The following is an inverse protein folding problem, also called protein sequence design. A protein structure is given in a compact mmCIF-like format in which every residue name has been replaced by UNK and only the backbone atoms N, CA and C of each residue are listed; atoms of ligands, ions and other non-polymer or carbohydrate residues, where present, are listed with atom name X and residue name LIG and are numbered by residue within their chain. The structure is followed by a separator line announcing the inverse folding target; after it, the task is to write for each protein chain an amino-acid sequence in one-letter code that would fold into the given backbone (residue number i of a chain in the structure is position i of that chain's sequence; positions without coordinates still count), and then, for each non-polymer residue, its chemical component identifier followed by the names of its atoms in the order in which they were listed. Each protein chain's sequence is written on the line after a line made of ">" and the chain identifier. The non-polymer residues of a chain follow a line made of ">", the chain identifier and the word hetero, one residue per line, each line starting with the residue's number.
data_IF_700613352710
#
_entry.id   IF_700613352710
#
_cell.length_a   1.000
_cell.length_b   1.000
_cell.length_c   1.000
_cell.angle_alpha   90.00
_cell.angle_beta   90.00
_cell.angle_gamma   90.00
#
_symmetry.space_group_name_H-M   'P 1'
#
loop_
_entity.id
_entity.type
_entity.pdbx_description
1 polymer ?
#
# COMPACT_ATOMS: atom_id res chain seq x y z
N UNK A 1 -12.66 -3.94 -5.54
CA UNK A 1 -11.41 -3.94 -4.48
C UNK A 1 -10.82 -2.47 -4.75
N UNK A 2 -9.83 -3.00 -5.67
CA UNK A 2 -8.46 -1.63 -6.14
C UNK A 2 -9.07 0.21 -5.58
N UNK A 3 -10.35 0.09 -6.38
CA UNK A 3 -10.78 1.39 -6.02
C UNK A 3 -11.34 1.79 -4.12
N UNK A 4 -11.72 0.64 -3.38
CA UNK A 4 -12.38 0.97 -1.77
C UNK A 4 -10.84 1.04 -1.27
N UNK A 5 -9.49 0.31 -1.74
CA UNK A 5 -8.10 0.59 -1.26
C UNK A 5 -7.75 2.13 -1.41
N UNK A 6 -7.82 2.12 -3.00
CA UNK A 6 -7.49 3.75 -2.86
C UNK A 6 -8.16 5.27 -2.08
N UNK A 7 -9.57 4.97 -1.67
CA UNK A 7 -9.97 5.45 -1.11
C UNK A 7 -9.40 5.47 0.65
N UNK A 8 -9.98 4.58 0.82
CA UNK A 8 -9.31 4.13 2.04
C UNK A 8 -7.93 4.88 2.61
N UNK A 9 -7.14 5.07 1.35
CA UNK A 9 -5.65 5.50 1.56
C UNK A 9 -5.40 6.88 1.65
N UNK A 10 -6.29 7.58 0.71
CA UNK A 10 -6.83 9.41 0.60
C UNK A 10 -7.29 9.70 1.68
N UNK A 11 -8.58 8.67 2.57
CA UNK A 11 -9.06 8.90 3.82
C UNK A 11 -8.00 8.99 5.22
N UNK A 12 -7.07 8.57 5.10
CA UNK A 12 -5.98 8.01 6.00
C UNK A 12 -5.22 9.17 5.96
N UNK A 13 -4.55 9.35 4.52
CA UNK A 13 -3.84 10.87 4.25
C UNK A 13 -4.46 12.15 5.03
N UNK A 14 -5.66 12.18 4.71
CA UNK A 14 -6.52 13.40 4.87
C UNK A 14 -6.71 13.15 6.88
N UNK A 15 -6.83 12.47 7.17
CA UNK A 15 -6.81 12.29 8.79
C UNK A 15 -5.74 11.86 9.48
N UNK A 16 -4.25 12.07 8.83
CA UNK A 16 -3.32 12.45 9.68
C UNK A 16 -3.06 13.43 9.56
N UNK A 17 -3.24 14.40 8.49
CA UNK A 17 -3.47 16.14 8.73
C UNK A 17 -3.82 16.99 9.07
N UNK A 18 -5.58 16.34 9.51
CA UNK A 18 -5.98 16.95 10.72
C UNK A 18 -5.67 16.89 11.82
N UNK A 19 -4.94 15.96 12.55
CA UNK A 19 -4.25 15.62 13.80
C UNK A 19 -3.72 16.76 14.45
N UNK A 20 -3.55 16.72 15.83
CA UNK A 20 -3.23 17.71 16.25
C UNK A 20 -2.08 17.51 17.36
N UNK A 21 -1.36 16.09 17.23
CA UNK A 21 -0.64 15.87 18.04
C UNK A 21 0.73 15.42 17.23
N UNK A 22 0.68 15.10 15.83
CA UNK A 22 2.15 15.31 15.60
C UNK A 22 2.23 16.12 15.07
N UNK A 23 3.39 16.73 14.39
CA UNK A 23 4.32 18.40 13.98
C UNK A 23 4.09 18.13 12.39
N UNK A 24 4.35 18.83 11.48
CA UNK A 24 3.97 18.47 10.43
C UNK A 24 4.93 17.87 9.53
N UNK A 25 6.43 18.01 10.11
CA UNK A 25 7.33 17.01 9.36
C UNK A 25 6.65 15.08 9.32
N UNK A 26 6.36 15.11 10.89
CA UNK A 26 6.07 14.01 11.14
C UNK A 26 4.66 13.67 10.21
N UNK A 27 3.69 14.29 10.32
CA UNK A 27 3.04 14.68 9.13
C UNK A 27 3.59 14.20 7.84
N UNK A 28 4.18 14.63 7.19
CA UNK A 28 4.38 14.86 6.08
C UNK A 28 5.12 13.59 5.99
N UNK A 29 6.34 12.81 6.23
CA UNK A 29 6.99 11.85 6.26
C UNK A 29 5.62 10.48 6.25
N UNK A 30 4.47 10.53 7.20
CA UNK A 30 3.30 9.57 7.20
C UNK A 30 2.93 9.67 5.69
N UNK A 31 2.35 10.79 5.40
CA UNK A 31 1.53 10.72 4.06
C UNK A 31 2.45 10.44 2.71
N UNK A 32 3.68 10.45 3.05
CA UNK A 32 5.14 10.11 2.11
C UNK A 32 4.40 8.20 1.96
N UNK A 33 4.63 7.85 3.38
CA UNK A 33 4.69 6.77 3.99
C UNK A 33 3.61 5.86 3.00
N UNK A 34 2.38 6.21 3.39
CA UNK A 34 1.07 6.24 2.49
C UNK A 34 0.98 5.96 1.36
N UNK A 35 1.77 7.05 0.69
CA UNK A 35 1.59 6.76 -0.93
C UNK A 35 2.74 6.02 -1.57
N UNK A 36 3.95 5.69 -0.46
CA UNK A 36 4.60 4.27 -1.13
C UNK A 36 3.90 2.79 -1.10
N UNK A 37 2.56 2.83 -0.16
CA UNK A 37 2.15 1.28 0.23
C UNK A 37 1.68 1.02 -1.60
N UNK A 38 2.25 -0.22 -1.78
CA UNK A 38 2.17 -0.79 -2.31
C UNK A 38 0.84 -2.17 -2.31
N UNK A 39 -0.11 -2.00 -3.49
CA UNK A 39 -1.21 -3.08 -2.83
C UNK A 39 -0.97 -4.03 -3.60
N UNK A 40 -1.70 -5.16 -3.11
CA UNK A 40 -1.77 -6.66 -3.58
C UNK A 40 -3.18 -6.71 -3.44
N UNK A 41 -3.79 -7.38 -5.08
CA UNK A 41 -5.05 -8.08 -4.67
C UNK A 41 -5.15 -9.51 -5.27
N UNK A 42 -5.92 -10.53 -4.83
CA UNK A 42 -5.92 -11.40 -4.80
C UNK A 42 -4.65 -12.57 -5.09
N UNK A 43 -3.96 -12.55 -5.62
CA UNK A 43 -2.63 -13.38 -5.74
C UNK A 43 -1.59 -13.02 -6.71
N UNK A 44 -0.21 -12.65 -6.06
CA UNK A 44 0.56 -12.43 -7.31
C UNK A 44 0.52 -12.53 -8.67
N UNK A 45 0.83 -11.12 -9.06
CA UNK A 45 1.10 -11.34 -10.66
C UNK A 45 1.72 -12.19 -11.09
N UNK A 46 3.16 -12.51 -10.69
CA UNK A 46 3.99 -13.35 -10.80
C UNK A 46 3.62 -14.85 -11.01
N UNK A 47 2.44 -15.16 -10.24
CA UNK A 47 1.66 -16.41 -9.84
C UNK A 47 1.43 -17.64 -11.00
N UNK A 48 2.54 -17.36 -12.61
CA UNK A 48 2.09 -18.61 -13.56
C UNK A 48 2.97 -19.81 -13.48
N UNK A 49 1.98 -20.62 -14.18
CA UNK A 49 2.42 -21.70 -14.20
C UNK A 49 3.97 -22.53 -14.30
N UNK A 50 4.85 -21.54 -15.05
CA UNK A 50 5.76 -21.39 -15.58
C UNK A 50 6.65 -21.22 -14.39
N UNK A 51 6.61 -20.05 -13.97
CA UNK A 51 6.93 -19.59 -12.60
C UNK A 51 7.34 -20.17 -11.22
N UNK A 52 6.42 -21.05 -10.97
CA UNK A 52 5.76 -22.07 -10.15
C UNK A 52 7.03 -23.24 -10.27
N UNK A 53 6.98 -24.26 -11.73
CA UNK A 53 7.56 -24.77 -12.16
C UNK A 53 8.89 -24.57 -11.68
N UNK A 54 9.44 -23.20 -12.54
CA UNK A 54 10.92 -22.77 -12.44
C UNK A 54 11.35 -22.81 -10.57
N UNK A 55 10.45 -22.74 -10.13
CA UNK A 55 11.16 -22.01 -8.75
C UNK A 55 11.17 -23.12 -7.62
N UNK A 56 9.96 -24.32 -7.94
CA UNK A 56 9.72 -25.55 -7.06
C UNK A 56 11.03 -27.12 -8.12
N UNK A 57 11.74 -26.70 -8.86
CA UNK A 57 11.76 -27.52 -9.70
C UNK A 57 13.12 -28.64 -9.31
N UNK A 58 13.18 -28.45 -8.05
CA UNK A 58 14.68 -29.71 -7.34
C UNK A 58 13.81 -30.97 -7.73
#
# INVERSE_FOLDING_TARGET
>A
ARQMLNDILEAMKQHIQETTWMDDETKNLASEKIAAITTFTGYPDDLSAENIENEYKD
#
